data_IF_020958046872
#
_entry.id   IF_020958046872
#
_cell.length_a   1.000
_cell.length_b   1.000
_cell.length_c   1.000
_cell.angle_alpha   90.00
_cell.angle_beta   90.00
_cell.angle_gamma   90.00
#
_symmetry.space_group_name_H-M   'P 1'
#
loop_
_entity.id
_entity.type
_entity.pdbx_description
1 polymer ?
#
# COMPACT_ATOMS: atom_id res chain seq x y z
N UNK A 1 66.92 4.97 47.30
CA UNK A 1 66.45 4.72 48.54
C UNK A 1 65.31 3.78 48.63
N UNK A 2 65.54 3.01 48.71
CA UNK A 2 65.01 1.44 49.70
C UNK A 2 63.80 0.93 49.37
N UNK A 3 62.85 0.17 49.26
CA UNK A 3 63.64 -0.97 49.77
C UNK A 3 62.42 -2.04 49.13
N UNK A 4 63.59 -3.33 48.49
CA UNK A 4 62.77 -4.71 49.02
C UNK A 4 62.18 -5.29 49.37
N UNK A 5 61.28 -6.00 49.45
CA UNK A 5 60.93 -7.11 50.75
C UNK A 5 60.41 -8.38 49.70
N UNK A 6 61.42 -9.59 50.29
CA UNK A 6 60.97 -11.13 49.94
C UNK A 6 60.07 -11.54 50.59
N UNK A 7 58.93 -12.23 49.17
CA UNK A 7 58.37 -14.02 50.02
C UNK A 7 58.10 -13.99 50.91
N UNK A 8 56.67 -14.21 50.90
CA UNK A 8 56.66 -15.78 51.71
C UNK A 8 55.72 -16.56 51.34
N UNK A 9 55.89 -18.06 51.04
CA UNK A 9 55.24 -18.83 50.07
C UNK A 9 54.27 -19.66 51.04
N UNK A 10 52.56 -20.03 50.83
CA UNK A 10 52.11 -20.27 51.66
C UNK A 10 50.95 -21.30 50.99
N UNK A 11 51.66 -23.05 51.47
CA UNK A 11 51.06 -23.80 50.28
C UNK A 11 49.40 -24.29 51.36
N UNK A 12 48.42 -24.12 50.32
CA UNK A 12 46.89 -24.30 51.10
C UNK A 12 46.55 -25.52 50.13
N UNK A 13 46.00 -26.49 50.16
CA UNK A 13 44.66 -27.11 49.82
C UNK A 13 43.50 -26.60 48.26
N UNK A 14 44.39 -28.12 47.62
CA UNK A 14 43.54 -28.55 46.68
C UNK A 14 41.61 -28.52 47.25
N UNK A 15 40.80 -27.67 47.35
CA UNK A 15 39.20 -28.06 47.01
C UNK A 15 38.69 -28.29 45.98
N UNK A 16 38.38 -29.16 45.13
CA UNK A 16 37.87 -29.86 44.10
C UNK A 16 36.30 -29.72 44.77
N UNK A 17 35.72 -28.20 43.85
CA UNK A 17 34.18 -27.96 43.74
C UNK A 17 33.62 -28.68 43.07
N UNK A 18 32.48 -29.79 43.16
CA UNK A 18 31.75 -30.38 42.34
C UNK A 18 30.38 -29.70 42.46
N UNK A 19 30.74 -29.43 41.71
CA UNK A 19 28.92 -28.68 41.30
C UNK A 19 27.89 -29.46 40.71
N UNK A 20 26.92 -29.94 41.92
CA UNK A 20 26.15 -30.46 41.46
C UNK A 20 24.62 -29.70 40.47
N UNK A 21 24.65 -29.72 39.69
CA UNK A 21 23.62 -29.31 38.42
C UNK A 21 22.77 -29.90 38.93
N UNK A 22 21.88 -28.83 39.46
CA UNK A 22 20.14 -29.63 39.96
C UNK A 22 19.24 -28.76 38.55
N UNK A 23 18.73 -29.55 37.90
CA UNK A 23 17.44 -29.37 36.57
C UNK A 23 16.78 -28.54 37.23
N UNK A 24 16.59 -27.22 37.63
CA UNK A 24 15.65 -26.68 37.38
C UNK A 24 14.03 -26.85 36.75
N UNK A 25 12.98 -27.65 37.16
CA UNK A 25 12.34 -27.40 36.22
C UNK A 25 11.46 -26.25 36.34
N UNK A 26 11.65 -25.26 35.23
CA UNK A 26 10.56 -24.37 35.05
C UNK A 26 9.44 -25.05 34.43
N UNK A 27 8.66 -25.22 35.80
CA UNK A 27 7.31 -25.01 35.11
C UNK A 27 6.25 -23.97 34.72
N UNK A 28 6.60 -23.91 33.37
CA UNK A 28 5.67 -22.23 32.97
C UNK A 28 4.05 -22.80 33.02
N UNK A 29 3.50 -22.27 33.76
CA UNK A 29 1.95 -22.13 33.63
C UNK A 29 2.12 -21.36 32.36
N UNK A 30 1.43 -22.28 31.16
CA UNK A 30 0.60 -21.32 30.17
C UNK A 30 -0.61 -20.55 30.77
N UNK A 31 -0.24 -19.36 30.96
CA UNK A 31 -0.80 -18.53 31.00
C UNK A 31 -2.31 -18.46 29.43
N UNK A 32 -3.16 -18.99 29.02
CA UNK A 32 -3.37 -18.80 28.07
C UNK A 32 -4.17 -17.44 28.30
N UNK A 33 -3.24 -16.55 27.22
CA UNK A 33 -3.44 -15.46 26.76
C UNK A 33 -4.72 -15.25 26.05
N UNK A 34 -5.93 -14.88 26.61
CA UNK A 34 -6.60 -14.56 25.57
C UNK A 34 -6.51 -13.08 24.91
N UNK A 35 -6.25 -13.24 23.92
CA UNK A 35 -5.85 -12.14 23.06
C UNK A 35 -7.19 -11.31 23.18
N UNK A 36 -7.06 -10.07 23.29
CA UNK A 36 -8.92 -9.70 23.03
C UNK A 36 -9.42 -9.79 21.50
N UNK A 37 -10.85 -10.00 21.46
CA UNK A 37 -11.04 -10.26 19.92
C UNK A 37 -10.69 -8.96 19.22
N UNK A 38 -10.11 -8.76 18.07
CA UNK A 38 -9.70 -7.29 17.15
C UNK A 38 -11.07 -7.30 16.35
N UNK A 39 -11.53 -6.06 17.16
CA UNK A 39 -12.48 -5.07 16.91
C UNK A 39 -12.88 -5.14 15.28
N UNK A 40 -13.77 -4.96 14.30
CA UNK A 40 -13.87 -4.93 13.31
C UNK A 40 -13.29 -3.30 13.01
N UNK A 41 -12.50 -3.06 11.51
CA UNK A 41 -12.27 -1.94 11.73
C UNK A 41 -13.21 -0.93 10.51
N UNK A 42 -13.59 0.02 10.84
CA UNK A 42 -14.79 0.96 10.17
C UNK A 42 -14.31 2.03 9.41
N UNK A 43 -14.20 2.08 8.23
CA UNK A 43 -13.91 3.05 7.36
C UNK A 43 -15.04 3.67 6.73
N UNK A 44 -15.53 5.18 6.70
CA UNK A 44 -16.28 6.06 6.11
C UNK A 44 -15.98 6.59 4.96
N UNK A 45 -16.73 6.57 3.96
CA UNK A 45 -16.07 7.46 2.60
C UNK A 45 -17.21 7.85 1.75
N UNK A 46 -17.03 9.42 2.04
CA UNK A 46 -17.95 10.53 1.12
C UNK A 46 -17.47 10.60 -0.06
N UNK A 47 -18.08 10.65 -0.86
CA UNK A 47 -17.95 10.64 -2.69
C UNK A 47 -19.17 11.60 -3.23
N UNK A 48 -18.89 12.67 -3.82
CA UNK A 48 -19.69 13.13 -4.98
C UNK A 48 -20.35 12.14 -5.89
N UNK A 49 -21.22 11.78 -6.04
CA UNK A 49 -21.59 11.15 -7.72
C UNK A 49 -23.07 11.42 -7.93
N UNK A 50 -22.81 12.31 -9.10
CA UNK A 50 -24.66 12.71 -10.00
C UNK A 50 -25.04 13.92 -9.07
N UNK A 51 -23.70 14.99 -8.48
CA UNK A 51 -24.35 16.24 -7.76
C UNK A 51 -24.72 15.68 -6.55
N UNK A 52 -25.01 14.67 -5.71
CA UNK A 52 -25.10 14.50 -4.47
C UNK A 52 -24.35 13.66 -3.75
N UNK A 53 -24.15 13.77 -2.58
CA UNK A 53 -22.84 12.79 -1.94
C UNK A 53 -23.71 11.89 -1.45
N UNK A 54 -22.75 10.40 -1.89
CA UNK A 54 -22.83 8.97 -1.80
C UNK A 54 -21.78 8.51 -0.67
N UNK A 55 -22.15 8.12 0.78
CA UNK A 55 -21.33 8.02 1.91
C UNK A 55 -21.12 6.44 1.25
N UNK A 56 -20.34 5.45 1.69
CA UNK A 56 -19.90 4.12 1.52
C UNK A 56 -18.75 3.70 3.04
N UNK A 57 -19.89 2.79 4.20
CA UNK A 57 -19.80 2.22 4.77
C UNK A 57 -18.99 0.90 4.86
N UNK A 58 -17.57 1.10 4.62
CA UNK A 58 -16.72 -0.51 5.34
C UNK A 58 -16.29 -0.77 6.41
N UNK A 59 -16.74 -2.68 6.12
CA UNK A 59 -16.29 -2.57 7.72
C UNK A 59 -15.55 -4.19 7.24
N UNK A 60 -13.96 -4.29 7.92
CA UNK A 60 -13.19 -5.23 7.61
C UNK A 60 -12.93 -6.21 8.76
N UNK A 61 -12.72 -7.13 8.62
CA UNK A 61 -12.00 -8.01 9.81
C UNK A 61 -10.91 -8.06 10.24
N UNK A 62 -10.14 -8.43 10.21
CA UNK A 62 -8.60 -8.77 11.38
C UNK A 62 -7.68 -9.35 10.19
N UNK A 63 -8.16 -9.77 9.35
CA UNK A 63 -8.07 -10.18 8.07
C UNK A 63 -7.51 -9.34 6.97
N UNK A 64 -8.44 -8.44 6.87
CA UNK A 64 -8.50 -7.34 5.87
C UNK A 64 -9.62 -7.49 4.96
N UNK A 65 -10.38 -9.01 5.34
CA UNK A 65 -11.30 -9.29 4.34
C UNK A 65 -12.91 -8.76 4.76
N UNK A 66 -13.85 -7.72 3.76
CA UNK A 66 -14.82 -6.99 3.50
C UNK A 66 -15.93 -8.36 4.32
N UNK A 67 -16.52 -7.69 5.83
CA UNK A 67 -17.35 -8.28 6.29
C UNK A 67 -18.35 -7.16 6.02
N UNK A 68 -18.79 -6.50 5.87
CA UNK A 68 -19.94 -5.60 5.04
C UNK A 68 -19.57 -4.30 4.55
N UNK A 69 -20.77 -3.79 3.50
CA UNK A 69 -20.05 -2.66 2.76
C UNK A 69 -21.61 -1.55 2.30
N UNK A 70 -21.77 -0.86 2.98
CA UNK A 70 -23.19 -0.20 3.00
C UNK A 70 -22.78 1.14 2.16
N UNK A 71 -24.08 1.23 1.61
CA UNK A 71 -23.90 2.74 0.94
C UNK A 71 -25.28 3.33 0.79
N UNK A 72 -25.11 4.96 0.73
CA UNK A 72 -26.07 5.66 1.73
C UNK A 72 -25.84 7.26 1.16
N UNK A 73 -27.06 7.26 -0.29
CA UNK A 73 -28.38 6.97 0.11
C UNK A 73 -28.30 5.25 -0.97
N UNK A 74 -28.69 4.41 -0.40
CA UNK A 74 -28.92 3.44 -1.16
C UNK A 74 -29.86 3.25 -2.38
N UNK A 75 -30.87 3.49 -2.50
CA UNK A 75 -31.85 4.41 -3.64
C UNK A 75 -30.91 4.29 -4.89
N UNK A 76 -31.49 3.47 -5.68
CA UNK A 76 -30.98 3.78 -6.89
C UNK A 76 -29.31 2.77 -7.58
N UNK A 77 -28.83 2.30 -7.08
CA UNK A 77 -27.87 1.22 -6.45
C UNK A 77 -28.27 -0.11 -5.53
N UNK A 78 -27.81 -0.95 -7.50
CA UNK A 78 -28.07 -2.48 -6.74
C UNK A 78 -26.55 -2.94 -6.90
N UNK A 79 -26.30 -3.82 -5.41
CA UNK A 79 -24.92 -4.91 -5.44
C UNK A 79 -25.04 -5.95 -6.88
N UNK A 80 -24.17 -5.67 -7.56
CA UNK A 80 -24.33 -6.83 -9.07
C UNK A 80 -22.71 -7.64 -8.93
N UNK A 81 -22.34 -7.38 -7.71
CA UNK A 81 -20.69 -8.52 -7.05
C UNK A 81 -20.77 -8.47 -6.35
N UNK A 82 -20.64 -9.91 -5.46
CA UNK A 82 -20.01 -10.09 -4.11
C UNK A 82 -19.24 -10.95 -3.66
N UNK A 83 -18.04 -10.20 -3.51
CA UNK A 83 -16.57 -11.07 -3.27
C UNK A 83 -16.27 -10.82 -1.81
N UNK A 84 -15.09 -11.77 -1.11
CA UNK A 84 -14.69 -11.60 0.38
C UNK A 84 -13.94 -10.25 0.16
N UNK A 85 -12.91 -9.56 -1.16
CA UNK A 85 -12.11 -8.17 -1.29
C UNK A 85 -13.19 -7.69 -2.35
N UNK A 86 -14.11 -8.08 -2.77
CA UNK A 86 -14.48 -7.14 -3.67
C UNK A 86 -15.95 -6.73 -4.08
N UNK A 87 -16.82 -5.66 -3.12
CA UNK A 87 -18.63 -5.33 -3.72
C UNK A 87 -18.67 -4.89 -4.64
N UNK A 88 -19.23 -4.70 -5.47
CA UNK A 88 -20.15 -3.79 -6.74
C UNK A 88 -21.29 -3.67 -6.46
N UNK A 89 -21.47 -2.28 -6.50
CA UNK A 89 -22.75 -1.92 -6.77
C UNK A 89 -23.15 -0.64 -8.48
N UNK A 90 -24.11 -0.86 -8.71
CA UNK A 90 -24.37 -0.31 -10.12
C UNK A 90 -25.88 0.46 -10.23
N UNK A 91 -25.83 1.91 -10.82
CA UNK A 91 -27.30 2.27 -10.82
C UNK A 91 -28.18 1.54 -12.13
N UNK A 92 -29.69 1.30 -12.07
CA UNK A 92 -30.23 0.98 -12.79
C UNK A 92 -29.89 1.53 -14.40
N UNK A 93 -29.17 2.44 -15.00
CA UNK A 93 -28.88 2.61 -16.00
C UNK A 93 -26.96 2.40 -16.33
N UNK A 94 -26.80 1.46 -15.78
CA UNK A 94 -25.42 1.09 -15.78
C UNK A 94 -24.27 2.37 -15.97
N UNK A 95 -24.85 3.53 -15.75
CA UNK A 95 -23.84 4.33 -16.15
C UNK A 95 -22.88 5.00 -14.94
N UNK A 96 -23.65 4.55 -14.03
CA UNK A 96 -22.61 4.91 -12.17
C UNK A 96 -22.27 3.47 -11.64
N UNK A 97 -21.16 3.43 -11.02
CA UNK A 97 -20.35 2.23 -10.38
C UNK A 97 -19.95 2.57 -9.38
N UNK A 98 -19.90 1.98 -8.65
CA UNK A 98 -19.31 1.50 -7.31
C UNK A 98 -18.70 0.54 -6.78
N UNK A 99 -17.58 0.45 -7.05
CA UNK A 99 -16.50 -0.42 -6.36
C UNK A 99 -15.79 -0.30 -5.26
N UNK A 100 -15.84 -1.30 -4.40
CA UNK A 100 -14.96 -1.67 -3.03
C UNK A 100 -14.39 -2.45 -3.04
N UNK A 101 -12.71 -2.54 -2.73
CA UNK A 101 -12.05 -3.26 -2.31
C UNK A 101 -11.49 -3.43 -1.57
N UNK A 102 -11.01 -4.37 -0.46
CA UNK A 102 -9.87 -4.48 0.53
C UNK A 102 -9.25 -5.69 0.05
N UNK A 103 -7.51 -5.56 0.32
CA UNK A 103 -6.99 -7.21 0.06
C UNK A 103 -5.71 -6.19 0.05
N UNK A 104 -4.63 -6.94 0.67
CA UNK A 104 -3.27 -7.51 1.08
C UNK A 104 -3.01 -5.99 2.21
N UNK A 105 -3.79 -5.66 3.11
CA UNK A 105 -3.97 -4.26 3.90
C UNK A 105 -4.06 -2.87 3.02
N UNK A 106 -4.45 -3.18 2.06
CA UNK A 106 -5.39 -2.21 1.21
C UNK A 106 -6.57 -1.55 1.21
N UNK A 107 -7.06 -0.73 1.65
CA UNK A 107 -8.62 -0.39 0.98
C UNK A 107 -9.03 0.79 -0.09
N UNK A 108 -9.99 0.45 -0.55
CA UNK A 108 -10.57 1.38 -1.83
C UNK A 108 -12.16 1.43 -2.28
N UNK A 109 -12.26 2.55 -2.59
CA UNK A 109 -13.33 2.89 -2.98
C UNK A 109 -13.42 3.48 -4.15
N UNK A 110 -13.94 3.24 -5.04
CA UNK A 110 -14.21 4.02 -6.62
C UNK A 110 -15.37 3.79 -6.89
N UNK A 111 -15.76 5.46 -7.30
CA UNK A 111 -16.76 5.79 -7.95
C UNK A 111 -16.65 5.88 -10.15
N UNK A 112 -17.73 5.84 -10.69
CA UNK A 112 -17.34 5.37 -12.02
C UNK A 112 -18.57 6.63 -12.46
N UNK A 113 -18.63 7.44 -13.19
CA UNK A 113 -19.75 7.83 -14.28
C UNK A 113 -19.36 8.83 -15.31
N UNK A 114 -20.31 8.75 -16.23
CA UNK A 114 -20.09 9.50 -17.77
C UNK A 114 -19.89 10.98 -17.89
N UNK A 115 -19.10 11.86 -16.71
CA UNK A 115 -18.72 12.95 -16.84
C UNK A 115 -17.99 13.56 -15.63
N UNK A 116 -17.14 14.24 -15.96
CA UNK A 116 -16.04 14.81 -14.45
C UNK A 116 -17.05 15.54 -13.54
N UNK A 117 -18.06 16.15 -14.11
CA UNK A 117 -19.06 16.95 -13.11
C UNK A 117 -20.22 15.80 -12.52
N UNK A 118 -20.26 14.90 -12.85
CA UNK A 118 -21.27 13.76 -12.30
C UNK A 118 -20.21 13.54 -11.46
N UNK A 119 -18.64 13.26 -10.66
CA UNK A 119 -17.78 13.26 -9.88
C UNK A 119 -17.22 14.19 -9.18
N UNK A 120 -17.82 15.47 -9.25
CA UNK A 120 -17.33 16.73 -8.97
C UNK A 120 -18.27 16.98 -7.71
N UNK A 121 -17.38 17.17 -6.64
CA UNK A 121 -17.97 18.25 -5.24
C UNK A 121 -17.19 17.70 -4.06
N UNK A 122 -17.32 18.09 -3.01
CA UNK A 122 -17.03 17.39 -1.94
C UNK A 122 -16.94 15.92 -1.28
N UNK A 123 -15.45 15.59 -1.24
CA UNK A 123 -15.60 14.37 -0.74
C UNK A 123 -14.92 14.25 1.05
N UNK A 124 -15.04 13.30 1.99
CA UNK A 124 -14.37 12.99 3.24
C UNK A 124 -13.82 11.56 2.69
N UNK A 125 -12.95 11.31 3.34
CA UNK A 125 -12.29 9.37 4.15
C UNK A 125 -12.17 9.61 5.38
N UNK A 126 -12.78 8.75 6.00
CA UNK A 126 -12.73 8.53 7.56
C UNK A 126 -12.73 7.62 7.88
N UNK A 127 -11.41 7.23 9.15
CA UNK A 127 -11.17 5.61 9.55
C UNK A 127 -10.09 5.70 10.33
N UNK A 128 -9.55 4.78 11.12
CA UNK A 128 -9.01 4.19 12.00
C UNK A 128 -7.04 3.75 10.99
N UNK A 129 -6.44 5.01 10.99
CA UNK A 129 -5.17 4.89 10.17
C UNK A 129 -4.48 3.37 10.86
N UNK A 130 -4.10 3.74 12.20
CA UNK A 130 -3.19 2.42 12.55
C UNK A 130 -4.04 1.50 13.64
N UNK A 131 -4.99 1.57 13.79
CA UNK A 131 -5.82 0.59 14.70
C UNK A 131 -5.57 1.27 16.25
N UNK A 132 -5.12 2.22 16.46
CA UNK A 132 -5.60 3.16 17.35
C UNK A 132 -7.03 3.11 18.22
N UNK A 133 -7.97 3.17 17.71
CA UNK A 133 -9.31 3.11 18.11
C UNK A 133 -10.20 4.56 18.16
N UNK A 134 -9.17 5.26 17.24
CA UNK A 134 -9.27 7.08 16.95
C UNK A 134 -9.55 7.14 15.48
N UNK A 135 -10.21 7.40 14.66
CA UNK A 135 -10.90 7.84 13.42
C UNK A 135 -10.14 9.00 13.36
N UNK A 136 -9.20 9.14 12.18
CA UNK A 136 -8.61 10.37 11.37
C UNK A 136 -9.72 10.57 10.38
N UNK A 137 -9.63 11.86 9.84
CA UNK A 137 -10.57 12.80 8.72
C UNK A 137 -9.86 13.04 7.27
N UNK A 138 -10.13 12.82 5.95
CA UNK A 138 -9.47 13.58 5.21
C UNK A 138 -10.81 14.36 4.57
N UNK A 139 -10.53 15.47 4.59
CA UNK A 139 -11.62 16.50 3.56
C UNK A 139 -10.61 16.08 2.30
N UNK A 140 -11.59 16.87 0.90
CA UNK A 140 -11.09 16.97 -0.08
C UNK A 140 -12.23 18.11 -1.14
N UNK A 141 -12.03 18.43 -2.63
CA UNK A 141 -13.06 18.63 -3.55
C UNK A 141 -12.81 18.34 -4.38
N UNK A 142 -13.16 17.90 -5.86
CA UNK A 142 -13.04 17.29 -6.67
C UNK A 142 -13.76 18.40 -7.59
N UNK A 143 -13.23 19.11 -8.60
CA UNK A 143 -13.90 19.44 -9.92
C UNK A 143 -12.80 19.72 -11.20
N UNK A 144 -13.07 20.70 -11.60
CA UNK A 144 -12.73 21.17 -13.11
C UNK A 144 -11.56 21.89 -12.70
N UNK A 145 -10.90 22.43 -13.22
CA UNK A 145 -9.51 23.18 -13.83
C UNK A 145 -9.39 24.30 -14.65
N UNK A 146 -11.08 24.36 -15.33
CA UNK A 146 -11.04 25.51 -16.07
C UNK A 146 -10.87 24.82 -17.55
N UNK A 147 -10.70 23.61 -18.04
CA UNK A 147 -10.43 23.39 -19.47
C UNK A 147 -10.57 21.91 -19.66
N UNK A 148 -11.55 21.57 -18.87
CA UNK A 148 -12.48 19.91 -19.19
C UNK A 148 -11.65 18.93 -17.75
N UNK A 149 -9.93 19.58 -17.42
CA UNK A 149 -9.28 18.51 -16.99
C UNK A 149 -9.51 18.31 -15.20
N UNK A 150 -9.67 16.89 -14.43
CA UNK A 150 -9.72 17.21 -13.34
C UNK A 150 -9.01 18.12 -12.20
N UNK A 151 -9.39 18.68 -11.21
CA UNK A 151 -8.42 19.00 -10.60
C UNK A 151 -8.85 18.38 -8.81
N UNK A 152 -8.07 18.48 -8.26
CA UNK A 152 -8.48 18.17 -6.44
C UNK A 152 -7.90 19.21 -5.63
N UNK A 153 -8.62 19.92 -4.93
CA UNK A 153 -8.65 20.97 -3.93
C UNK A 153 -9.14 20.83 -2.50
N UNK A 154 -8.79 21.46 -1.48
CA UNK A 154 -9.34 21.86 -0.77
C UNK A 154 -9.03 20.50 0.67
N UNK A 155 -7.80 20.05 0.07
CA UNK A 155 -7.27 18.49 1.26
C UNK A 155 -7.01 19.25 2.39
N UNK A 156 -7.82 18.66 3.57
CA UNK A 156 -7.38 19.37 5.25
C UNK A 156 -7.62 17.83 6.03
N UNK A 157 -7.06 17.41 7.02
CA UNK A 157 -7.09 16.27 7.11
C UNK A 157 -7.39 16.71 9.59
N UNK A 158 -7.37 15.92 9.99
CA UNK A 158 -7.99 16.08 11.22
C UNK A 158 -6.66 15.97 12.07
N UNK A 159 -5.83 15.23 11.58
CA UNK A 159 -4.03 14.85 12.30
C UNK A 159 -3.35 15.88 11.44
N UNK A 160 -2.64 17.30 12.28
CA UNK A 160 -2.53 18.24 12.56
C UNK A 160 -0.18 17.89 11.66
N UNK A 161 0.22 16.27 11.77
CA UNK A 161 1.13 15.58 11.65
C UNK A 161 1.25 15.27 10.35
N UNK A 162 -0.04 14.94 9.67
CA UNK A 162 0.20 14.49 8.19
C UNK A 162 0.85 15.32 7.34
N UNK A 163 1.24 14.77 6.35
CA UNK A 163 1.80 15.35 5.13
C UNK A 163 0.99 15.33 4.32
N UNK A 164 0.49 16.66 3.35
CA UNK A 164 -0.20 16.34 2.27
C UNK A 164 0.80 17.09 1.34
N UNK A 165 0.62 15.94 0.27
CA UNK A 165 1.81 16.33 -0.72
C UNK A 165 0.52 17.31 -1.48
N UNK A 166 1.26 17.86 -2.85
CA UNK A 166 0.53 18.67 -4.18
C UNK A 166 0.46 18.01 -4.56
N UNK A 167 -1.32 18.01 -5.26
CA UNK A 167 -2.07 17.65 -6.57
C UNK A 167 -0.81 17.52 -7.46
N UNK A 168 -0.68 16.45 -8.21
CA UNK A 168 -0.14 15.88 -9.40
C UNK A 168 -0.83 15.68 -9.98
N UNK A 169 -1.07 16.48 -11.82
CA UNK A 169 -1.33 15.94 -12.64
C UNK A 169 -0.44 15.41 -13.78
N UNK A 170 -1.54 14.04 -14.63
CA UNK A 170 -0.81 13.48 -15.63
C UNK A 170 -1.67 13.95 -16.79
N UNK A 171 -1.26 13.85 -18.30
CA UNK A 171 -1.91 13.46 -18.97
C UNK A 171 -1.66 12.47 -20.51
N UNK A 172 -2.47 11.45 -20.68
CA UNK A 172 -1.71 10.35 -21.62
C UNK A 172 -3.13 10.25 -22.44
N UNK A 173 -2.44 10.49 -24.31
CA UNK A 173 -3.41 10.39 -24.77
C UNK A 173 -4.80 11.02 -24.68
N UNK A 174 -5.93 10.25 -24.23
CA UNK A 174 -7.04 10.94 -24.26
C UNK A 174 -7.70 10.65 -22.63
N UNK A 175 -6.67 10.40 -22.10
CA UNK A 175 -6.63 10.24 -20.45
C UNK A 175 -5.90 11.53 -19.86
N UNK A 176 -6.97 12.16 -18.52
CA UNK A 176 -6.66 12.95 -17.98
C UNK A 176 -6.34 13.06 -16.33
N UNK A 177 -5.69 13.21 -15.87
CA UNK A 177 -5.63 12.70 -14.43
C UNK A 177 -5.04 13.70 -13.26
N UNK A 178 -5.97 14.07 -12.23
CA UNK A 178 -5.16 14.67 -11.09
C UNK A 178 -5.10 13.86 -9.37
N UNK A 179 -3.97 13.68 -9.06
CA UNK A 179 -3.48 12.69 -7.89
C UNK A 179 -2.94 13.59 -6.56
N UNK A 180 -3.75 12.83 -5.52
CA UNK A 180 -2.99 13.83 -4.51
C UNK A 180 -2.40 12.66 -3.61
N UNK A 181 -1.38 12.36 -2.58
CA UNK A 181 -1.20 11.30 -1.68
C UNK A 181 -1.33 12.30 -0.62
N UNK A 182 -1.95 11.99 1.13
CA UNK A 182 -1.72 12.44 2.37
C UNK A 182 -0.71 11.02 2.96
N UNK A 183 0.30 11.62 3.55
CA UNK A 183 1.18 10.37 4.05
C UNK A 183 0.88 10.88 5.66
N UNK A 184 0.29 9.75 6.61
CA UNK A 184 0.13 9.38 8.07
C UNK A 184 1.62 8.91 8.39
N UNK A 185 1.85 9.55 9.84
CA UNK A 185 3.69 8.90 10.43
C UNK A 185 2.87 8.56 12.09
N UNK A 186 3.39 7.09 12.43
CA UNK A 186 2.92 6.86 13.84
C UNK A 186 3.89 6.19 14.35
N UNK A 187 5.37 6.92 14.92
CA UNK A 187 6.04 5.86 14.97
C UNK A 187 6.90 5.61 14.33
N UNK A 188 7.29 4.23 13.94
CA UNK A 188 7.71 3.29 12.87
C UNK A 188 7.09 3.12 11.78
N UNK A 189 5.97 3.41 11.78
CA UNK A 189 4.72 3.36 10.42
C UNK A 189 4.43 4.17 9.65
N UNK A 190 4.19 3.94 8.60
CA UNK A 190 2.94 4.96 7.85
C UNK A 190 2.20 4.68 7.12
N UNK A 191 1.22 5.01 6.42
CA UNK A 191 0.27 4.90 5.55
C UNK A 191 0.01 6.12 5.00
N UNK A 192 -0.79 6.02 3.20
CA UNK A 192 -1.22 6.72 2.86
C UNK A 192 -2.90 6.91 2.32
N UNK A 193 -3.34 8.41 2.49
CA UNK A 193 -4.67 8.19 1.76
C UNK A 193 -3.95 8.79 0.67
N UNK A 194 -4.70 8.51 -0.44
CA UNK A 194 -4.88 8.52 -2.09
C UNK A 194 -5.86 8.95 -2.26
N UNK A 195 -6.00 9.75 -3.42
CA UNK A 195 -7.01 10.84 -4.12
C UNK A 195 -6.88 10.61 -5.21
N UNK A 196 -7.51 10.05 -6.32
CA UNK A 196 -7.18 9.86 -8.09
C UNK A 196 -8.81 10.44 -8.46
N UNK A 197 -8.36 11.41 -9.25
CA UNK A 197 -9.89 11.39 -10.39
C UNK A 197 -8.66 11.67 -11.63
N UNK A 198 -9.67 11.14 -12.37
CA UNK A 198 -9.25 10.39 -13.78
C UNK A 198 -10.55 10.78 -14.73
N UNK A 199 -10.18 11.04 -16.26
CA UNK A 199 -11.37 11.44 -17.39
C UNK A 199 -10.60 11.15 -18.66
N UNK A 200 -11.52 9.60 -18.51
CA UNK A 200 -10.62 9.47 -20.21
C UNK A 200 -11.91 9.70 -21.25
N UNK A 201 -11.48 10.38 -22.60
CA UNK A 201 -12.36 10.49 -23.90
C UNK A 201 -12.25 9.79 -24.87
N UNK A 202 -12.43 8.51 -24.78
CA UNK A 202 -12.42 7.36 -26.07
C UNK A 202 -13.30 7.33 -26.41
N UNK A 203 -13.28 7.29 -28.23
CA UNK A 203 -14.09 7.69 -29.15
C UNK A 203 -15.49 8.62 -28.96
N UNK A 204 -14.91 9.74 -28.47
CA UNK A 204 -15.82 10.75 -28.33
C UNK A 204 -17.02 10.34 -27.03
N UNK A 205 -16.85 9.40 -26.25
CA UNK A 205 -17.41 8.80 -25.17
C UNK A 205 -16.94 9.08 -24.06
N UNK A 206 -17.14 10.16 -23.15
CA UNK A 206 -16.49 10.41 -21.56
C UNK A 206 -16.46 9.69 -20.63
N UNK A 207 -15.73 9.00 -19.84
CA UNK A 207 -15.99 8.63 -18.67
C UNK A 207 -15.17 9.53 -17.42
N UNK A 208 -15.45 9.69 -16.72
CA UNK A 208 -14.82 9.96 -15.15
C UNK A 208 -14.52 8.93 -14.10
N UNK A 209 -13.83 8.79 -13.39
CA UNK A 209 -13.64 7.69 -12.26
C UNK A 209 -13.00 9.21 -11.69
N UNK A 210 -13.36 8.51 -9.86
CA UNK A 210 -12.87 9.10 -8.54
C UNK A 210 -12.30 7.77 -7.86
N UNK A 211 -11.45 7.16 -7.65
CA UNK A 211 -10.63 6.97 -6.33
C UNK A 211 -10.10 7.08 -5.06
N UNK A 212 -10.45 6.39 -3.91
CA UNK A 212 -10.35 7.04 -2.87
C UNK A 212 -9.47 5.45 -2.05
N UNK A 213 -8.45 5.54 -1.79
CA UNK A 213 -6.94 4.31 -1.27
C UNK A 213 -6.73 4.42 -0.34
N UNK A 214 -7.11 3.76 0.89
CA UNK A 214 -6.34 3.26 2.07
C UNK A 214 -4.91 2.38 1.41
N UNK A 215 -3.72 3.14 1.35
CA UNK A 215 -2.64 2.12 1.35
C UNK A 215 -2.49 1.33 2.73
N UNK A 216 -1.83 0.21 2.54
CA UNK A 216 -0.89 -0.34 3.21
C UNK A 216 -0.29 -0.02 4.39
N UNK A 217 -0.31 -0.29 5.87
CA UNK A 217 1.05 0.07 6.73
C UNK A 217 2.49 -0.33 5.41
N UNK A 218 3.41 0.78 6.02
CA UNK A 218 4.91 0.86 5.79
C UNK A 218 5.56 0.76 6.90
N UNK A 219 6.77 0.37 6.33
CA UNK A 219 7.94 1.22 7.63
C UNK A 219 8.37 2.17 7.20
N UNK A 220 8.41 2.86 8.33
CA UNK A 220 9.26 4.38 8.36
C UNK A 220 11.18 3.54 8.32
N UNK A 221 11.79 4.44 7.47
CA UNK A 221 13.11 4.53 8.04
C UNK A 221 13.86 4.85 9.08
N UNK A 222 14.34 4.33 9.82
CA UNK A 222 14.90 4.51 11.34
C UNK A 222 16.13 4.21 11.45
N UNK A 223 16.82 4.43 12.53
CA UNK A 223 18.29 4.56 13.29
C UNK A 223 18.16 2.95 13.13
N UNK A 224 19.23 2.27 12.81
CA UNK A 224 19.18 0.89 13.12
C UNK A 224 19.28 0.48 14.40
N UNK A 225 19.99 1.27 15.33
CA UNK A 225 20.04 0.95 16.92
C UNK A 225 18.51 0.97 17.20
N UNK A 226 17.88 1.76 16.46
CA UNK A 226 16.45 2.22 17.24
C UNK A 226 15.23 0.98 16.56
N UNK A 227 15.50 0.09 15.68
CA UNK A 227 15.06 -1.59 15.09
C UNK A 227 15.80 -2.73 15.38
N UNK A 228 16.64 -2.61 15.78
CA UNK A 228 17.64 -4.00 15.93
C UNK A 228 17.24 -4.38 17.26
N UNK A 229 16.76 -5.77 17.18
CA UNK A 229 16.55 -6.31 18.32
C UNK A 229 14.96 -7.22 18.37
N UNK A 230 14.58 -7.82 19.30
CA UNK A 230 13.35 -8.63 19.19
C UNK A 230 12.07 -7.90 18.53
N UNK A 231 11.35 -8.45 17.52
CA UNK A 231 9.99 -7.82 17.29
C UNK A 231 8.96 -8.79 17.44
N UNK A 232 7.74 -8.58 17.42
CA UNK A 232 6.69 -9.69 17.32
C UNK A 232 5.76 -9.06 16.57
N UNK A 233 5.16 -9.63 15.15
CA UNK A 233 3.96 -9.52 14.64
C UNK A 233 2.84 -10.29 15.47
N UNK A 234 1.68 -10.00 15.48
CA UNK A 234 0.46 -10.15 15.69
C UNK A 234 -1.01 -10.47 14.92
N UNK A 235 -1.43 -11.26 14.67
CA UNK A 235 -2.66 -11.17 13.72
C UNK A 235 -3.75 -12.25 13.40
N UNK A 236 -4.11 -12.49 13.01
CA UNK A 236 -5.27 -13.16 12.86
C UNK A 236 -5.39 -14.12 11.18
N UNK A 237 -5.74 -15.66 11.39
CA UNK A 237 -5.75 -16.48 10.40
C UNK A 237 -7.51 -16.28 9.65
N UNK A 238 -7.44 -16.57 8.58
CA UNK A 238 -8.78 -16.74 7.94
C UNK A 238 -9.74 -17.25 8.43
N UNK A 239 -9.29 -18.44 9.33
CA UNK A 239 -9.97 -19.25 10.07
C UNK A 239 -10.76 -18.62 11.69
N UNK A 240 -10.10 -17.47 11.78
CA UNK A 240 -10.23 -16.65 12.98
C UNK A 240 -9.14 -17.21 14.10
N UNK A 241 -8.44 -18.38 13.54
CA UNK A 241 -6.79 -18.63 14.64
C UNK A 241 -6.42 -17.46 14.71
N UNK A 242 -5.41 -16.99 15.86
CA UNK A 242 -4.94 -15.99 15.86
C UNK A 242 -3.20 -16.25 15.82
N UNK A 243 -2.74 -16.03 15.57
CA UNK A 243 -1.45 -15.70 14.50
C UNK A 243 -0.09 -14.47 15.24
N UNK A 244 1.03 -15.25 15.73
CA UNK A 244 1.70 -14.67 15.72
C UNK A 244 3.52 -15.09 15.29
N UNK A 245 4.10 -14.26 15.25
CA UNK A 245 5.68 -14.39 14.88
C UNK A 245 6.55 -13.85 15.62
N UNK A 246 7.42 -14.34 16.29
CA UNK A 246 8.35 -13.97 16.85
C UNK A 246 9.45 -13.49 16.11
N UNK A 247 10.48 -12.41 15.97
CA UNK A 247 11.72 -12.73 15.22
C UNK A 247 12.21 -11.52 15.54
N UNK A 248 14.23 -11.63 15.26
CA UNK A 248 15.02 -10.34 15.51
C UNK A 248 15.43 -9.55 14.66
N UNK A 249 15.92 -8.19 14.30
CA UNK A 249 16.04 -7.33 13.27
C UNK A 249 17.68 -7.41 13.92
N UNK A 250 18.93 -7.88 13.30
CA UNK A 250 20.07 -6.88 13.31
C UNK A 250 20.17 -5.88 13.07
N UNK A 251 21.50 -5.08 13.65
CA UNK A 251 21.86 -3.08 13.50
C UNK A 251 22.17 -3.59 11.72
N UNK A 252 22.35 -4.36 10.99
CA UNK A 252 22.85 -4.41 9.56
C UNK A 252 21.07 -4.89 8.64
N UNK A 253 20.25 -4.74 9.56
CA UNK A 253 18.82 -5.36 9.30
C UNK A 253 18.89 -6.96 8.48
N UNK A 254 19.72 -7.61 9.42
CA UNK A 254 19.46 -9.24 9.08
C UNK A 254 18.55 -9.62 9.83
N UNK A 255 17.54 -10.41 9.15
CA UNK A 255 16.33 -11.22 10.00
C UNK A 255 16.77 -12.60 10.39
N UNK A 256 16.34 -13.15 12.12
CA UNK A 256 17.01 -14.02 12.24
C UNK A 256 15.94 -14.73 13.55
N UNK A 257 15.71 -15.84 14.00
CA UNK A 257 15.32 -16.38 14.78
C UNK A 257 13.45 -16.61 14.80
N UNK A 258 13.31 -16.51 13.61
CA UNK A 258 11.93 -16.37 13.38
C UNK A 258 11.47 -17.84 13.71
N UNK A 259 9.92 -17.30 14.78
CA UNK A 259 9.44 -18.64 14.65
C UNK A 259 8.19 -18.05 15.17
N UNK A 260 6.91 -18.92 14.56
CA UNK A 260 5.71 -18.86 14.57
C UNK A 260 4.30 -19.54 15.09
N UNK A 261 3.58 -18.90 15.71
CA UNK A 261 2.42 -19.60 16.55
C UNK A 261 1.06 -19.25 15.55
N UNK A 262 0.57 -20.23 15.10
CA UNK A 262 0.56 -21.83 15.05
C UNK A 262 1.89 -22.17 14.34
N UNK A 263 1.85 -23.44 14.80
CA UNK A 263 3.41 -23.59 13.48
C UNK A 263 2.84 -23.08 12.36
N UNK A 264 4.26 -22.81 11.28
CA UNK A 264 4.08 -22.43 10.46
C UNK A 264 4.12 -23.77 9.47
N UNK A 265 3.79 -23.85 7.95
CA UNK A 265 4.00 -25.08 6.96
C UNK A 265 5.11 -24.62 6.77
N UNK A 266 5.91 -23.23 6.53
CA UNK A 266 6.86 -22.81 5.92
C UNK A 266 7.37 -22.05 6.69
N UNK A 267 8.91 -21.70 6.65
CA UNK A 267 9.33 -20.64 6.91
C UNK A 267 10.42 -20.42 5.68
N UNK A 268 10.72 -19.04 4.76
CA UNK A 268 11.44 -19.13 3.82
C UNK A 268 12.04 -17.73 4.05
N UNK A 269 13.35 -17.75 4.05
CA UNK A 269 13.91 -16.29 3.94
C UNK A 269 14.95 -16.42 3.33
N UNK A 270 15.83 -15.18 3.23
CA UNK A 270 16.91 -14.70 3.10
C UNK A 270 17.48 -13.63 4.03
N UNK A 271 19.13 -13.34 4.11
CA UNK A 271 19.26 -12.22 4.94
C UNK A 271 18.74 -11.12 5.35
N UNK A 272 17.44 -10.55 4.53
CA UNK A 272 16.87 -9.41 4.74
C UNK A 272 15.98 -9.51 4.74
N UNK A 273 14.84 -10.74 4.35
CA UNK A 273 13.69 -10.75 4.12
C UNK A 273 13.31 -12.22 4.45
N UNK A 274 12.34 -12.44 5.24
CA UNK A 274 11.75 -14.24 5.54
C UNK A 274 10.31 -14.06 5.17
N UNK A 275 9.53 -14.48 4.55
CA UNK A 275 8.23 -15.41 4.62
C UNK A 275 7.79 -16.43 5.32
N UNK A 276 7.12 -16.34 5.87
CA UNK A 276 6.29 -17.27 7.02
C UNK A 276 5.26 -17.55 6.26
N UNK A 277 4.87 -18.58 5.83
CA UNK A 277 3.53 -19.30 5.49
C UNK A 277 3.12 -20.50 6.48
N UNK A 278 1.48 -20.26 6.74
CA UNK A 278 0.41 -21.18 7.45
C UNK A 278 0.22 -22.33 6.32
N UNK A 279 -0.28 -23.19 7.26
CA UNK A 279 -1.12 -24.48 6.38
C UNK A 279 -2.17 -24.50 5.80
N UNK A 280 -2.77 -23.20 6.44
CA UNK A 280 -4.00 -22.88 5.75
C UNK A 280 -4.15 -21.86 4.24
N UNK A 281 -2.56 -21.35 4.10
CA UNK A 281 -2.43 -20.60 3.19
C UNK A 281 -1.75 -19.35 2.96
N UNK A 282 -2.19 -18.92 4.22
CA UNK A 282 -2.00 -17.66 4.70
C UNK A 282 -0.36 -17.21 4.70
N UNK A 283 0.30 -16.32 4.03
CA UNK A 283 1.87 -15.69 4.34
C UNK A 283 1.65 -14.26 4.79
N UNK A 284 2.50 -14.38 5.92
CA UNK A 284 2.95 -12.61 6.54
C UNK A 284 4.93 -12.96 5.79
N UNK A 285 5.33 -11.71 5.40
CA UNK A 285 6.48 -11.24 5.14
C UNK A 285 7.36 -9.99 5.35
N UNK A 286 8.29 -10.54 6.33
CA UNK A 286 8.96 -9.70 6.89
C UNK A 286 10.09 -8.67 6.27
N UNK A 287 10.51 -7.76 6.10
CA UNK A 287 11.53 -7.91 5.22
C UNK A 287 12.09 -5.80 5.83
N UNK A 288 13.64 -6.27 5.74
CA UNK A 288 14.12 -5.32 6.69
C UNK A 288 15.24 -4.63 5.10
N UNK A 289 14.79 -3.55 5.27
CA UNK A 289 15.84 -2.96 4.33
C UNK A 289 17.08 -1.96 5.05
N UNK A 290 17.85 -1.54 4.74
CA UNK A 290 18.97 -0.66 4.93
C UNK A 290 19.61 0.06 4.11
N UNK A 291 19.61 1.48 4.37
CA UNK A 291 19.64 2.31 3.58
C UNK A 291 20.49 3.63 4.13
N UNK A 292 21.44 4.01 3.70
CA UNK A 292 22.14 5.12 4.40
C UNK A 292 22.48 4.72 6.22
N UNK A 293 22.47 3.40 6.82
CA UNK A 293 22.54 3.23 7.82
C UNK A 293 20.90 3.11 8.93
N UNK A 294 20.04 3.59 7.78
CA UNK A 294 18.73 3.62 8.27
C UNK A 294 18.28 1.75 7.89
N UNK A 295 16.85 1.65 8.74
CA UNK A 295 16.53 0.33 8.31
C UNK A 295 15.34 0.93 8.41
N UNK A 296 14.52 0.31 7.12
CA UNK A 296 12.81 0.38 6.86
C UNK A 296 12.41 -1.11 6.85
N UNK A 297 11.79 -1.52 8.40
CA UNK A 297 11.09 -2.93 8.45
C UNK A 297 9.17 -2.96 7.71
N UNK A 298 9.49 -3.30 7.30
CA UNK A 298 7.76 -3.76 6.62
C UNK A 298 7.57 -4.91 6.63
N UNK A 299 6.50 -5.03 7.20
CA UNK A 299 5.78 -6.54 7.49
C UNK A 299 3.92 -6.32 6.47
N UNK A 300 3.86 -6.86 5.65
CA UNK A 300 2.99 -7.09 4.94
C UNK A 300 2.32 -8.20 5.21
N UNK A 301 1.01 -8.82 5.05
CA UNK A 301 0.45 -10.10 4.61
C UNK A 301 -0.06 -10.19 3.53
N UNK A 302 -0.62 -11.38 3.16
CA UNK A 302 -0.91 -11.70 1.57
C UNK A 302 -2.34 -13.11 2.09
N UNK A 303 -3.51 -12.62 2.56
CA UNK A 303 -4.52 -13.70 3.10
C UNK A 303 -5.53 -13.37 1.88
N UNK A 304 -6.16 -14.97 1.94
CA UNK A 304 -7.03 -15.05 0.77
C UNK A 304 -8.09 -15.36 1.09
N UNK A 305 -9.00 -15.27 2.25
CA UNK A 305 -9.87 -15.74 3.12
C UNK A 305 -10.81 -15.84 2.39
N UNK A 306 -11.94 -17.01 2.35
CA UNK A 306 -13.13 -17.33 1.50
C UNK A 306 -14.39 -17.08 1.66
N UNK A 307 -14.21 -16.28 2.87
CA UNK A 307 -15.70 -15.84 3.43
C UNK A 307 -15.77 -14.41 2.66
N UNK A 308 -17.42 -14.31 2.22
CA UNK A 308 -18.21 -13.21 1.34
C UNK A 308 -18.75 -12.31 2.27
N UNK A 309 -19.03 -10.72 2.22
CA UNK A 309 -19.86 -10.28 3.19
C UNK A 309 -21.10 -10.92 3.71
N UNK A 310 -21.55 -10.80 4.90
CA UNK A 310 -22.59 -11.59 5.71
C UNK A 310 -23.88 -10.86 5.48
N UNK A 311 -23.41 -9.23 5.37
CA UNK A 311 -24.54 -8.40 5.75
C UNK A 311 -25.27 -7.20 4.11
N UNK A 312 -24.94 -8.25 2.82
CA UNK A 312 -25.25 -7.36 1.58
C UNK A 312 -25.34 -8.61 1.15
N UNK A 313 -27.30 -9.06 1.52
CA UNK A 313 -27.76 -10.16 1.32
C UNK A 313 -27.46 -10.19 -0.33
N UNK A 314 -27.68 -11.40 -0.41
CA UNK A 314 -27.39 -12.03 -1.87
C UNK A 314 -28.57 -11.35 -2.21
N UNK A 315 -28.34 -10.58 -3.48
CA UNK A 315 -29.34 -9.87 -4.80
C UNK A 315 -29.46 -11.60 -5.32
N UNK A 316 -30.17 -12.48 -5.71
CA UNK A 316 -29.86 -13.69 -5.66
C UNK A 316 -29.58 -13.21 -7.62
N UNK A 317 -28.43 -13.34 -7.84
CA UNK A 317 -28.06 -13.30 -9.19
C UNK A 317 -28.89 -14.23 -9.79
N UNK A 318 -30.30 -13.81 -10.68
CA UNK A 318 -30.60 -14.49 -11.45
C UNK A 318 -29.40 -15.38 -12.39
N UNK A 319 -29.63 -16.98 -12.34
CA UNK A 319 -28.50 -17.28 -13.45
C UNK A 319 -28.43 -16.69 -14.62
N UNK A 320 -27.79 -15.55 -15.14
CA UNK A 320 -28.60 -14.83 -16.47
C UNK A 320 -27.17 -15.49 -17.24
N UNK A 321 -27.64 -15.70 -18.24
CA UNK A 321 -26.25 -16.60 -19.02
C UNK A 321 -25.08 -16.11 -19.34
N UNK A 322 -24.13 -16.43 -18.69
CA UNK A 322 -22.43 -15.73 -18.85
C UNK A 322 -22.16 -15.90 -20.14
N UNK A 323 -22.81 -15.67 -20.89
CA UNK A 323 -22.82 -14.93 -22.70
C UNK A 323 -22.23 -13.54 -22.76
N UNK A 324 -21.19 -13.36 -22.51
CA UNK A 324 -21.20 -11.43 -22.91
C UNK A 324 -20.22 -10.72 -22.46
N UNK A 325 -18.73 -11.20 -22.71
CA UNK A 325 -17.51 -10.16 -23.08
C UNK A 325 -16.19 -11.09 -22.38
N UNK A 326 -16.31 -12.22 -23.43
CA UNK A 326 -15.00 -12.95 -23.43
C UNK A 326 -14.19 -12.18 -24.55
N UNK A 327 -13.50 -11.00 -24.75
CA UNK A 327 -12.44 -10.35 -26.07
C UNK A 327 -11.74 -11.32 -26.33
N UNK A 328 -12.40 -12.05 -26.95
CA UNK A 328 -10.99 -12.57 -28.33
C UNK A 328 -10.87 -11.81 -29.14
N UNK A 329 -9.59 -11.84 -29.34
CA UNK A 329 -8.31 -11.00 -30.14
C UNK A 329 -7.61 -12.41 -31.09
N UNK A 330 -8.63 -12.70 -32.01
CA UNK A 330 -7.57 -14.27 -32.82
C UNK A 330 -6.36 -13.75 -33.46
N UNK A 331 -5.30 -14.42 -33.35
CA UNK A 331 -4.49 -15.13 -34.32
C UNK A 331 -4.37 -14.16 -35.73
N UNK A 332 -3.31 -13.68 -35.66
CA UNK A 332 -2.77 -13.75 -37.12
C UNK A 332 -1.96 -14.07 -37.56
N UNK A 333 -1.99 -15.22 -37.81
CA UNK A 333 -1.00 -16.37 -38.75
C UNK A 333 -0.24 -15.28 -39.79
N UNK A 334 1.63 -15.65 -39.64
CA UNK A 334 2.32 -15.49 -40.46
C UNK A 334 2.97 -16.67 -40.62
N UNK A 335 3.01 -17.88 -41.35
CA UNK A 335 3.04 -18.56 -41.81
C UNK A 335 4.04 -18.64 -43.21
N UNK A 336 5.53 -19.21 -43.09
CA UNK A 336 6.37 -19.61 -44.13
C UNK A 336 7.69 -18.92 -44.60
N UNK A 337 8.73 -19.38 -43.99
CA UNK A 337 9.75 -19.44 -44.69
C UNK A 337 11.22 -19.58 -44.32
N UNK A 338 11.97 -20.66 -44.50
CA UNK A 338 12.50 -21.63 -43.67
C UNK A 338 14.48 -21.26 -43.41
N UNK A 339 14.70 -22.09 -42.16
CA UNK A 339 16.47 -22.95 -41.86
C UNK A 339 17.28 -22.20 -41.28
N UNK A 340 17.96 -22.56 -40.04
CA UNK A 340 19.35 -21.99 -39.50
C UNK A 340 19.07 -21.83 -38.21
N UNK A 341 18.79 -22.91 -37.36
CA UNK A 341 20.14 -23.82 -36.38
C UNK A 341 20.44 -22.67 -36.00
N UNK A 342 20.58 -22.65 -34.40
CA UNK A 342 21.42 -22.71 -33.32
C UNK A 342 20.53 -22.29 -32.21
N UNK A 343 20.61 -23.64 -31.15
CA UNK A 343 20.35 -23.23 -29.71
C UNK A 343 20.39 -21.89 -29.24
N UNK A 344 19.69 -21.93 -27.95
CA UNK A 344 20.36 -21.61 -26.85
C UNK A 344 18.90 -21.78 -25.95
N UNK A 345 19.06 -22.17 -24.60
CA UNK A 345 18.53 -22.52 -23.67
C UNK A 345 18.10 -21.04 -22.92
N UNK A 346 17.12 -20.38 -22.67
CA UNK A 346 17.15 -19.30 -22.37
C UNK A 346 15.78 -19.52 -21.36
N UNK A 347 15.86 -19.18 -19.70
CA UNK A 347 15.41 -19.07 -18.49
C UNK A 347 14.57 -17.98 -18.56
N UNK A 348 13.01 -18.60 -18.81
CA UNK A 348 12.11 -17.13 -18.33
C UNK A 348 11.98 -17.30 -16.87
N UNK A 349 12.90 -15.23 -16.20
CA UNK A 349 12.38 -15.38 -14.98
C UNK A 349 11.49 -13.84 -15.35
N UNK A 350 10.57 -14.70 -14.26
CA UNK A 350 9.54 -13.84 -13.68
C UNK A 350 9.14 -11.97 -14.15
N UNK A 351 8.12 -11.63 -14.87
CA UNK A 351 7.40 -10.51 -14.48
C UNK A 351 8.05 -9.77 -13.34
N UNK A 352 9.24 -8.52 -13.57
CA UNK A 352 9.24 -7.12 -13.04
C UNK A 352 7.76 -6.37 -13.84
N UNK A 353 7.37 -6.28 -12.80
CA UNK A 353 6.47 -5.02 -12.61
C UNK A 353 7.18 -3.64 -12.33
N UNK A 354 7.91 -2.85 -13.46
CA UNK A 354 8.34 -1.63 -13.58
C UNK A 354 7.40 -0.37 -12.48
N UNK A 355 7.91 -0.71 -11.21
CA UNK A 355 7.67 0.48 -10.54
C UNK A 355 8.77 1.99 -10.93
N UNK A 356 7.93 2.47 -12.10
CA UNK A 356 8.93 3.59 -12.50
C UNK A 356 9.02 4.70 -12.04
N UNK A 357 9.52 4.96 -10.55
CA UNK A 357 9.97 6.50 -9.83
C UNK A 357 11.47 6.47 -10.28
N UNK A 358 11.11 7.19 -11.54
CA UNK A 358 12.75 8.18 -12.00
C UNK A 358 12.16 9.38 -11.90
N UNK A 359 12.41 10.51 -10.56
CA UNK A 359 12.77 11.91 -10.26
C UNK A 359 13.79 12.53 -10.94
N UNK A 360 13.68 13.11 -12.45
CA UNK A 360 14.53 13.84 -12.71
C UNK A 360 14.79 15.06 -12.55
N UNK A 361 15.64 15.53 -11.59
CA UNK A 361 15.66 17.24 -11.14
C UNK A 361 16.36 17.99 -12.06
N UNK A 362 16.02 18.45 -12.41
CA UNK A 362 16.46 19.61 -14.20
C UNK A 362 17.35 20.65 -12.51
N UNK A 363 19.06 20.27 -12.29
CA UNK A 363 19.75 21.35 -11.76
C UNK A 363 19.88 22.66 -13.22
N UNK A 364 19.74 23.96 -12.55
CA UNK A 364 19.79 24.97 -12.88
C UNK A 364 21.54 25.31 -13.58
N UNK A 365 21.89 24.65 -14.47
CA UNK A 365 23.40 25.07 -14.96
C UNK A 365 23.69 26.14 -15.85
N UNK A 366 23.99 27.70 -15.07
CA UNK A 366 24.70 28.41 -16.13
C UNK A 366 25.69 28.41 -16.64
N UNK A 367 25.04 28.77 -18.05
CA UNK A 367 25.55 29.04 -19.09
C UNK A 367 26.80 30.40 -19.36
N UNK A 368 27.78 30.64 -19.36
CA UNK A 368 28.66 31.61 -19.52
C UNK A 368 29.97 31.26 -20.69
N UNK A 369 30.07 31.30 -21.57
CA UNK A 369 31.28 31.59 -22.66
C UNK A 369 31.18 31.11 -23.56
N UNK A 370 31.73 32.12 -24.57
CA UNK A 370 31.99 32.02 -25.77
C UNK A 370 31.63 32.82 -27.01
N UNK A 371 31.97 34.16 -26.75
CA UNK A 371 33.16 34.52 -27.69
C UNK A 371 33.42 34.20 -29.12
N UNK A 372 32.73 34.97 -30.28
CA UNK A 372 33.10 35.83 -31.28
C UNK A 372 32.88 36.80 -31.77
N UNK A 373 33.08 37.96 -31.93
CA UNK A 373 32.59 39.11 -33.05
C UNK A 373 33.37 38.45 -34.56
N UNK A 374 33.49 39.15 -35.13
CA UNK A 374 32.78 40.96 -35.37
C UNK A 374 32.52 41.31 -36.71
N UNK A 375 31.93 42.34 -37.08
CA UNK A 375 31.28 43.72 -38.06
C UNK A 375 29.71 43.28 -38.38
N UNK A 376 29.12 44.28 -38.40
CA UNK A 376 29.64 45.52 -39.09
C UNK A 376 28.15 46.75 -39.20
N UNK A 377 28.29 47.87 -39.71
CA UNK A 377 27.67 48.69 -39.91
C UNK A 377 26.50 49.80 -39.49
N UNK A 378 27.24 50.45 -38.70
CA UNK A 378 26.56 51.80 -38.16
C UNK A 378 26.11 52.24 -39.95
N UNK A 379 24.45 52.22 -39.97
CA UNK A 379 23.50 53.33 -40.59
C UNK A 379 22.50 54.24 -40.34
N UNK A 380 22.89 55.32 -39.71
CA UNK A 380 21.76 56.45 -39.47
C UNK A 380 20.92 56.37 -40.55
N UNK A 381 18.98 56.19 -40.06
CA UNK A 381 18.30 56.82 -40.86
C UNK A 381 16.91 57.54 -40.04
N UNK A 382 16.87 58.83 -40.06
CA UNK A 382 15.84 59.64 -39.19
C UNK A 382 14.23 59.32 -39.76
N UNK A 383 13.67 59.20 -38.36
CA UNK A 383 12.20 59.56 -38.79
C UNK A 383 12.00 60.74 -40.02
N UNK A 384 11.14 60.52 -40.52
CA UNK A 384 9.97 61.08 -40.75
C UNK A 384 8.97 61.59 -39.38
N UNK A 385 8.44 62.91 -39.31
CA UNK A 385 7.28 62.74 -39.10
C UNK A 385 6.49 63.97 -39.36
N UNK A 386 5.78 64.13 -40.05
CA UNK A 386 4.62 65.69 -40.31
C UNK A 386 4.09 66.68 -39.16
#
# INVERSE_FOLDING_TARGET
>A
MARTLRFRKGAGALGALVALAAPMLVTGAAHALTLPAVDPVLTSITLPLFGAPLTVDVTTDATGSLTNVAVNPADGLTAIALKPNRVVFENAAGTGTVTVTSRNGRQSVTVRAGTLADVSGAGRWSGDLFGTGSATTVDFTVGDKGDGSPDITGVATSDATAEIGATRYSTEDDEQEAKVLITFVSGAESRTVGIRVEVSNEDGVQQASLLVTLGRTRGVAQPAADVAGPHTWDGQLCNGTPAHIDYVVGLDGTISGVSATPAPDSVRGGDHSTQVRFATGERVHLRAELEGGLITLDVSESFRCATVPGTNADVALEPGDDHGRDGGGEDDDHSTGPRGDSGSEGEHEDEQEHEDEQEHEDEEGSGSGRDSGPRGESGRSRGNDD
#
